data_IF_462321084004
#
_entry.id   IF_462321084004
#
_cell.length_a   1.000
_cell.length_b   1.000
_cell.length_c   1.000
_cell.angle_alpha   90.00
_cell.angle_beta   90.00
_cell.angle_gamma   90.00
#
_symmetry.space_group_name_H-M   'P 1'
#
loop_
_entity.id
_entity.type
_entity.pdbx_description
1 polymer ?
#
# COMPACT_ATOMS: atom_id res chain seq x y z
N UNK A 1 2.59 -16.78 -11.41
CA UNK A 1 2.49 -16.81 -10.02
C UNK A 1 2.21 -15.87 -9.22
N UNK A 2 1.10 -16.40 -7.80
CA UNK A 2 0.50 -14.66 -6.89
C UNK A 2 2.04 -14.89 -5.90
N UNK A 3 2.47 -13.93 -5.92
CA UNK A 3 3.56 -13.75 -4.76
C UNK A 3 2.87 -14.26 -3.52
N UNK A 4 2.86 -15.08 -2.59
CA UNK A 4 2.37 -15.13 -1.02
C UNK A 4 3.03 -14.71 -0.02
N UNK A 5 4.59 -14.45 -0.56
CA UNK A 5 5.13 -14.20 0.76
C UNK A 5 6.59 -12.98 0.10
N UNK A 6 7.07 -12.24 0.73
CA UNK A 6 8.03 -11.34 0.67
C UNK A 6 9.35 -12.33 0.01
N UNK A 7 10.69 -11.35 -0.37
CA UNK A 7 11.79 -12.22 -0.82
C UNK A 7 12.19 -12.54 0.52
N UNK A 8 12.95 -13.93 0.48
CA UNK A 8 13.75 -14.50 0.93
C UNK A 8 15.34 -13.46 1.69
N UNK A 9 15.47 -12.61 0.89
CA UNK A 9 16.49 -11.70 1.56
C UNK A 9 16.29 -10.50 1.88
N UNK A 10 14.99 -9.93 2.12
CA UNK A 10 13.88 -9.00 2.88
C UNK A 10 14.15 -8.78 4.11
N UNK A 11 14.80 -7.56 4.67
CA UNK A 11 14.91 -7.33 5.98
C UNK A 11 13.98 -6.07 5.98
N UNK A 12 13.27 -5.72 7.17
CA UNK A 12 13.57 -4.17 7.51
C UNK A 12 14.15 -3.69 8.11
N UNK A 13 14.02 -2.10 8.31
CA UNK A 13 15.52 -1.48 8.85
C UNK A 13 15.13 -0.22 8.89
N UNK A 14 15.33 0.47 9.82
CA UNK A 14 15.43 2.26 9.47
C UNK A 14 15.65 2.62 8.11
N UNK A 15 16.66 2.30 7.42
CA UNK A 15 16.93 3.28 5.93
C UNK A 15 15.99 2.47 4.90
N UNK A 16 14.94 1.02 5.32
CA UNK A 16 14.08 0.65 4.10
C UNK A 16 12.84 1.55 4.76
N UNK A 17 12.50 1.51 5.88
CA UNK A 17 10.76 2.26 6.68
C UNK A 17 11.59 3.81 5.61
N UNK A 18 12.50 4.96 6.26
CA UNK A 18 12.57 5.80 6.17
C UNK A 18 12.66 6.15 4.31
N UNK A 19 12.79 5.11 3.36
CA UNK A 19 13.10 5.56 2.25
C UNK A 19 11.44 4.79 1.66
N UNK A 20 10.38 4.66 2.11
CA UNK A 20 9.10 4.32 1.93
C UNK A 20 8.45 5.48 2.43
N UNK A 21 8.63 6.18 3.73
CA UNK A 21 7.82 7.42 4.17
C UNK A 21 8.67 8.68 3.56
N UNK A 22 9.96 8.46 3.10
CA UNK A 22 10.51 9.99 1.86
C UNK A 22 9.24 9.68 0.82
N UNK A 23 9.40 8.95 0.07
CA UNK A 23 8.47 8.59 -1.52
C UNK A 23 7.28 8.56 -1.17
N UNK A 24 6.79 8.13 0.36
CA UNK A 24 5.23 8.46 0.52
C UNK A 24 4.91 10.15 -0.20
N UNK A 25 5.40 11.48 0.31
CA UNK A 25 5.07 12.94 -0.63
C UNK A 25 5.50 12.64 -1.83
N UNK A 26 5.76 11.65 -2.30
CA UNK A 26 5.93 11.79 -4.13
C UNK A 26 4.83 11.09 -4.71
N UNK A 27 3.96 10.56 -3.93
CA UNK A 27 2.57 9.91 -4.25
C UNK A 27 1.09 11.28 -4.19
N UNK A 28 1.60 11.92 -5.57
CA UNK A 28 0.45 12.94 -5.14
C UNK A 28 -1.17 12.65 -4.96
N UNK A 29 -1.50 11.97 -5.41
CA UNK A 29 -3.07 11.55 -5.15
C UNK A 29 -3.23 10.49 -3.84
N UNK A 30 -2.60 10.43 -2.97
CA UNK A 30 -2.73 9.61 -2.05
C UNK A 30 -2.08 10.98 -0.91
N UNK A 31 -1.01 11.64 -0.96
CA UNK A 31 -1.08 12.81 -0.34
C UNK A 31 -2.37 13.67 0.02
N UNK A 32 -2.56 13.93 -1.36
CA UNK A 32 -3.51 15.14 -1.37
C UNK A 32 -5.11 14.37 -0.63
N UNK A 33 -5.13 12.87 -0.90
CA UNK A 33 -6.19 12.30 0.04
C UNK A 33 -6.22 12.50 1.36
N UNK A 34 -4.74 12.61 1.84
CA UNK A 34 -4.81 12.01 3.02
C UNK A 34 -4.74 13.55 3.81
N UNK A 35 -4.51 14.60 3.01
CA UNK A 35 -4.61 16.10 3.45
C UNK A 35 -5.78 16.74 3.65
N UNK A 36 -6.96 16.17 2.95
CA UNK A 36 -8.32 16.29 2.74
C UNK A 36 -8.91 15.69 4.01
N UNK A 37 -8.60 14.47 4.31
CA UNK A 37 -8.83 13.73 5.15
C UNK A 37 -8.46 13.80 6.51
N UNK A 38 -7.15 14.64 6.81
CA UNK A 38 -6.67 15.34 8.05
C UNK A 38 -7.57 16.53 7.97
N UNK A 39 -7.70 17.65 6.86
CA UNK A 39 -8.53 18.49 7.40
C UNK A 39 -9.95 18.31 7.73
N UNK A 40 -10.78 17.13 6.95
CA UNK A 40 -12.25 17.14 7.19
C UNK A 40 -12.08 16.41 9.02
N UNK A 41 -11.26 15.47 9.30
CA UNK A 41 -11.31 15.06 10.29
C UNK A 41 -10.63 15.62 11.99
N UNK A 42 -9.90 16.64 11.47
CA UNK A 42 -9.09 16.96 12.48
C UNK A 42 -10.18 18.81 12.58
N UNK A 43 -10.29 19.52 11.23
CA UNK A 43 -10.23 21.05 11.82
C UNK A 43 -11.99 21.23 11.44
N UNK A 44 -12.46 20.37 10.43
CA UNK A 44 -13.63 20.56 9.98
C UNK A 44 -15.00 19.96 10.67
N UNK A 45 -14.61 18.87 11.01
CA UNK A 45 -15.73 17.76 11.79
C UNK A 45 -14.61 16.96 12.91
N UNK A 46 -13.97 17.38 13.93
CA UNK A 46 -13.28 17.06 14.63
C UNK A 46 -14.16 16.04 15.59
N UNK A 47 -15.84 16.50 15.71
CA UNK A 47 -16.44 15.43 16.96
C UNK A 47 -17.20 14.39 16.21
N UNK A 48 -17.85 13.73 16.46
CA UNK A 48 -18.82 12.41 16.47
C UNK A 48 -20.61 12.57 16.72
N UNK A 49 -20.86 13.83 17.43
CA UNK A 49 -21.95 14.11 17.95
C UNK A 49 -22.91 14.60 17.00
N UNK A 50 -23.12 14.93 15.52
CA UNK A 50 -23.61 15.49 15.02
C UNK A 50 -23.76 14.09 13.57
N UNK A 51 -24.79 14.20 13.16
CA UNK A 51 -25.02 13.24 11.71
C UNK A 51 -24.01 13.55 10.50
N UNK A 52 -24.40 14.75 10.49
CA UNK A 52 -23.98 15.39 8.76
C UNK A 52 -22.54 15.10 8.58
N UNK A 53 -22.39 15.34 9.82
CA UNK A 53 -20.19 15.25 10.28
C UNK A 53 -19.46 14.05 10.21
N UNK A 54 -20.79 13.07 11.05
CA UNK A 54 -20.27 11.54 10.66
C UNK A 54 -19.89 11.18 9.05
N UNK A 55 -21.57 11.82 8.48
CA UNK A 55 -21.73 11.21 6.94
C UNK A 55 -20.80 11.41 6.45
N UNK A 56 -20.53 13.37 6.21
CA UNK A 56 -19.12 13.60 5.26
C UNK A 56 -17.82 12.79 5.44
N UNK A 57 -17.76 12.24 7.00
CA UNK A 57 -16.47 11.45 7.33
C UNK A 57 -16.87 10.06 6.49
N UNK A 58 -17.59 9.58 6.96
CA UNK A 58 -17.70 8.19 6.44
C UNK A 58 -17.64 8.04 4.82
N UNK A 59 -18.70 9.17 4.08
CA UNK A 59 -18.69 9.02 2.43
C UNK A 59 -17.21 9.21 2.03
N UNK A 60 -16.07 10.58 2.70
CA UNK A 60 -15.16 10.56 2.53
C UNK A 60 -14.21 9.92 2.43
N UNK A 61 -14.12 9.08 3.60
CA UNK A 61 -13.00 7.50 4.12
C UNK A 61 -13.52 6.39 3.16
N UNK A 62 -14.80 6.26 3.07
CA UNK A 62 -15.14 5.10 1.97
C UNK A 62 -14.57 5.66 0.66
N UNK A 63 -14.61 6.16 -0.16
CA UNK A 63 -14.35 6.80 -1.00
C UNK A 63 -12.49 6.45 -1.61
N UNK A 64 -11.98 7.37 -0.63
CA UNK A 64 -10.74 7.55 -0.46
C UNK A 64 -9.88 6.52 -0.13
N UNK A 65 -10.17 5.52 0.82
CA UNK A 65 -9.61 4.33 0.78
C UNK A 65 -10.34 3.06 0.12
N UNK A 66 -11.46 3.20 -0.94
CA UNK A 66 -12.48 2.35 -1.27
C UNK A 66 -12.85 1.47 -0.50
N UNK A 67 -13.03 1.63 0.92
CA UNK A 67 -13.39 0.20 1.36
C UNK A 67 -14.80 -0.31 1.03
N UNK A 68 -15.51 0.02 0.23
CA UNK A 68 -16.87 -0.33 -0.73
C UNK A 68 -17.72 -0.91 0.30
N UNK A 69 -18.07 0.31 1.15
CA UNK A 69 -19.13 0.38 2.21
C UNK A 69 -20.70 0.66 1.47
N UNK A 70 -21.27 -0.30 1.56
CA UNK A 70 -23.01 -0.24 1.40
C UNK A 70 -23.50 0.56 2.66
N UNK A 71 -24.59 1.06 2.60
CA UNK A 71 -25.43 1.32 3.94
C UNK A 71 -24.67 3.01 4.04
N UNK A 72 -24.30 3.70 3.61
CA UNK A 72 -23.30 5.27 4.36
C UNK A 72 -24.09 5.53 5.37
N UNK A 73 -25.27 5.69 5.23
CA UNK A 73 -26.13 6.03 6.26
C UNK A 73 -26.38 5.61 7.35
N UNK A 74 -26.94 4.20 7.12
CA UNK A 74 -26.80 3.26 8.47
C UNK A 74 -25.54 3.29 9.17
N UNK A 75 -24.19 3.15 8.72
CA UNK A 75 -23.21 3.01 9.21
C UNK A 75 -22.66 4.68 10.44
N UNK A 76 -23.62 5.54 9.70
CA UNK A 76 -22.72 6.67 10.24
C UNK A 76 -23.84 7.30 11.32
N UNK A 77 -25.71 6.54 11.13
CA UNK A 77 -26.13 6.57 12.12
C UNK A 77 -26.07 5.30 13.41
N UNK A 78 -25.16 4.60 13.18
CA UNK A 78 -24.60 3.64 13.89
C UNK A 78 -23.34 4.44 14.83
N UNK A 79 -22.53 4.74 14.50
CA UNK A 79 -21.56 5.52 14.87
C UNK A 79 -21.97 6.79 15.62
N UNK A 80 -22.67 7.50 15.37
CA UNK A 80 -23.53 8.25 16.48
C UNK A 80 -23.87 7.65 17.60
N UNK A 81 -24.86 7.01 16.98
CA UNK A 81 -25.72 6.23 18.54
C UNK A 81 -24.41 5.81 19.30
N UNK A 82 -23.23 5.86 19.12
CA UNK A 82 -22.66 4.75 19.93
C UNK A 82 -21.56 5.92 20.89
N UNK A 83 -21.59 7.52 20.37
CA UNK A 83 -21.41 8.18 21.40
C UNK A 83 -19.43 7.92 21.28
N UNK A 84 -18.80 7.83 20.70
CA UNK A 84 -17.92 7.76 20.29
C UNK A 84 -16.32 8.48 20.97
N UNK A 85 -16.86 9.70 21.14
CA UNK A 85 -15.29 10.67 21.51
C UNK A 85 -15.42 10.77 22.34
N UNK A 86 -15.74 10.11 23.55
CA UNK A 86 -15.15 10.17 24.74
C UNK A 86 -14.15 8.66 24.81
N UNK A 87 -14.60 7.41 24.33
CA UNK A 87 -13.82 6.55 24.26
C UNK A 87 -12.77 6.43 23.09
N UNK A 88 -12.80 7.14 21.87
CA UNK A 88 -11.93 7.51 20.98
C UNK A 88 -10.37 8.58 22.11
N UNK A 89 -10.69 9.30 22.55
CA UNK A 89 -9.57 9.97 23.54
C UNK A 89 -9.23 9.38 24.92
N UNK A 90 -9.83 8.05 25.33
CA UNK A 90 -9.39 7.43 26.37
C UNK A 90 -8.39 5.88 25.91
N UNK A 91 -8.45 5.85 24.10
CA UNK A 91 -7.75 4.75 23.51
C UNK A 91 -8.52 3.42 23.43
N UNK A 92 -9.50 3.53 23.51
CA UNK A 92 -10.39 2.42 24.03
C UNK A 92 -10.33 1.62 23.00
N UNK A 93 -9.28 0.06 22.73
CA UNK A 93 -9.48 -0.91 21.58
C UNK A 93 -10.85 -1.17 21.47
N UNK A 94 -11.81 -1.79 21.96
CA UNK A 94 -13.12 -2.71 21.97
C UNK A 94 -14.10 -1.88 20.73
N UNK A 95 -13.72 -0.44 21.21
CA UNK A 95 -14.44 0.57 20.00
C UNK A 95 -14.62 0.30 18.63
N UNK A 96 -13.17 -0.25 18.20
CA UNK A 96 -13.18 -0.81 16.74
C UNK A 96 -13.96 -1.90 16.67
N UNK A 97 -13.83 -2.73 17.36
CA UNK A 97 -15.40 -4.05 17.42
C UNK A 97 -17.12 -3.55 17.03
N UNK A 98 -17.12 -2.70 18.25
CA UNK A 98 -18.64 -1.85 17.87
C UNK A 98 -18.47 -1.01 16.69
N UNK A 99 -17.88 0.07 16.38
CA UNK A 99 -17.60 0.24 15.03
C UNK A 99 -18.04 -0.17 13.83
N UNK A 100 -16.98 -1.80 13.95
CA UNK A 100 -17.39 -2.60 12.93
C UNK A 100 -18.35 -3.47 12.56
N UNK A 101 -19.29 -3.72 13.13
CA UNK A 101 -20.41 -4.48 13.79
C UNK A 101 -21.53 -3.90 13.38
N UNK A 102 -22.14 -3.62 11.97
CA UNK A 102 -23.19 -3.26 11.65
C UNK A 102 -24.40 -3.77 10.92
N UNK A 103 -25.43 -3.56 11.56
CA UNK A 103 -26.75 -4.51 10.78
C UNK A 103 -27.08 -3.51 9.38
N UNK A 104 -27.26 -4.09 8.38
CA UNK A 104 -27.70 -3.34 6.86
C UNK A 104 -28.87 -4.45 6.70
N UNK A 105 -30.35 -3.59 6.56
CA UNK A 105 -31.16 -4.57 5.90
C UNK A 105 -31.18 -5.77 6.66
N UNK A 106 -31.69 -5.49 8.19
CA UNK A 106 -31.24 -7.10 8.71
C UNK A 106 -30.19 -8.35 8.68
N UNK A 107 -29.03 -7.97 7.78
CA UNK A 107 -28.09 -8.57 7.82
C UNK A 107 -26.86 -7.39 8.88
N UNK A 108 -26.16 -8.41 9.80
CA UNK A 108 -24.70 -7.86 9.79
C UNK A 108 -24.35 -8.05 9.27
N UNK A 109 -22.93 -6.78 9.20
CA UNK A 109 -21.83 -6.20 8.50
C UNK A 109 -20.66 -6.53 9.63
N UNK A 110 -19.29 -6.89 8.86
CA UNK A 110 -18.35 -6.44 9.85
C UNK A 110 -17.17 -5.64 8.59
N UNK A 111 -17.33 -3.95 9.27
CA UNK A 111 -16.75 -3.13 8.48
C UNK A 111 -15.36 -3.25 9.09
N UNK A 112 -14.61 -3.57 9.43
CA UNK A 112 -13.34 -3.59 10.41
C UNK A 112 -12.28 -2.58 10.11
N UNK A 113 -12.30 -2.99 8.80
CA UNK A 113 -10.75 -2.68 8.19
C UNK A 113 -11.47 -0.97 8.14
N UNK A 114 -12.77 -0.24 7.92
CA UNK A 114 -12.98 0.95 8.17
C UNK A 114 -13.17 1.66 9.41
N UNK A 115 -13.39 1.25 10.58
CA UNK A 115 -13.15 0.89 11.74
C UNK A 115 -12.24 1.66 12.05
N UNK A 116 -10.63 0.38 11.76
CA UNK A 116 -9.46 1.14 12.39
C UNK A 116 -9.19 1.95 11.33
N UNK A 117 -9.58 2.83 9.90
CA UNK A 117 -9.06 4.05 9.36
C UNK A 117 -9.94 4.85 10.08
N UNK A 118 -11.08 5.37 10.42
CA UNK A 118 -11.63 6.22 10.85
C UNK A 118 -11.11 6.18 12.55
N UNK A 119 -11.00 5.69 13.05
CA UNK A 119 -10.59 5.55 14.25
C UNK A 119 -8.87 6.81 14.16
N UNK A 120 -8.12 5.87 12.89
CA UNK A 120 -6.51 6.32 12.86
C UNK A 120 -7.02 7.46 12.40
N UNK A 121 -7.67 8.25 11.60
CA UNK A 121 -7.89 9.76 11.14
C UNK A 121 -8.11 10.47 12.36
N UNK A 122 -8.77 10.27 13.45
CA UNK A 122 -9.16 10.74 14.54
C UNK A 122 -8.21 11.06 15.71
N UNK A 123 -7.01 9.77 15.73
CA UNK A 123 -5.73 9.72 16.24
C UNK A 123 -4.51 8.59 15.83
N UNK A 124 -3.67 9.28 14.79
CA UNK A 124 -3.21 8.57 14.25
C UNK A 124 -1.74 7.96 14.97
N UNK A 125 -1.64 8.43 16.14
CA UNK A 125 -0.68 8.20 16.90
C UNK A 125 -1.12 6.95 17.57
N UNK A 126 -1.93 6.25 18.06
CA UNK A 126 -2.93 5.79 19.06
C UNK A 126 -3.55 4.45 17.94
N UNK A 127 -4.01 4.58 16.91
CA UNK A 127 -4.74 3.62 16.07
C UNK A 127 -3.48 3.33 14.71
N UNK A 128 -3.35 2.23 14.91
CA UNK A 128 -3.15 1.44 13.08
C UNK A 128 -3.83 1.02 12.35
N UNK A 129 -3.92 1.70 11.26
CA UNK A 129 -4.54 1.09 10.12
C UNK A 129 -4.72 -0.67 9.60
N UNK A 130 -5.50 -1.21 9.79
CA UNK A 130 -5.85 -2.63 9.09
C UNK A 130 -6.21 -2.40 7.72
N UNK A 131 -5.50 -3.13 7.03
CA UNK A 131 -5.25 -3.61 5.50
C UNK A 131 -4.68 -4.89 5.19
N UNK A 132 -5.36 -5.17 4.26
CA UNK A 132 -5.08 -6.41 3.52
C UNK A 132 -3.42 -6.66 2.99
N UNK A 133 -2.89 -5.17 2.73
CA UNK A 133 -1.28 -5.32 2.27
C UNK A 133 -0.73 -5.61 3.60
N UNK A 134 -1.28 -4.75 4.41
CA UNK A 134 -0.51 -4.86 6.24
C UNK A 134 -0.68 -6.29 6.71
N UNK A 135 -1.48 -6.99 6.63
CA UNK A 135 -1.89 -7.96 6.89
C UNK A 135 -0.83 -9.17 6.25
N UNK A 136 -0.81 -8.70 5.06
CA UNK A 136 0.23 -9.86 4.28
C UNK A 136 1.59 -9.79 4.95
N UNK A 137 2.00 -8.59 4.72
CA UNK A 137 3.34 -8.22 5.54
C UNK A 137 3.92 -8.78 6.26
N UNK A 138 2.68 -8.68 7.60
CA UNK A 138 2.77 -9.02 9.15
C UNK A 138 3.10 -10.53 8.81
N UNK A 139 2.32 -11.28 7.88
CA UNK A 139 2.36 -12.65 8.10
C UNK A 139 3.33 -13.49 7.60
N UNK A 140 3.47 -12.76 6.32
CA UNK A 140 4.90 -13.24 5.85
C UNK A 140 6.49 -13.07 6.28
N UNK A 141 6.26 -11.59 6.90
CA UNK A 141 7.43 -11.52 8.10
C UNK A 141 7.59 -12.37 9.24
N UNK A 142 6.30 -12.51 10.13
CA UNK A 142 6.52 -13.52 10.92
C UNK A 142 6.86 -14.51 10.83
N UNK A 143 5.97 -15.57 9.90
CA UNK A 143 6.53 -17.11 8.73
C UNK A 143 8.10 -17.10 9.08
N UNK A 144 8.57 -15.77 8.26
CA UNK A 144 10.09 -15.84 7.85
C UNK A 144 11.05 -15.32 9.25
N UNK A 145 10.55 -14.72 10.30
CA UNK A 145 11.43 -14.20 11.03
C UNK A 145 10.45 -14.16 12.29
N UNK A 146 10.52 -15.16 13.06
CA UNK A 146 8.53 -14.93 14.04
C UNK A 146 9.20 -13.76 15.16
N UNK A 147 8.15 -12.58 15.71
CA UNK A 147 8.47 -11.30 16.27
C UNK A 147 7.50 -11.60 17.39
N UNK A 148 6.20 -12.25 17.34
CA UNK A 148 5.07 -12.36 17.72
C UNK A 148 4.12 -13.74 17.59
N UNK A 149 3.59 -14.12 18.13
CA UNK A 149 2.51 -15.43 18.72
C UNK A 149 1.20 -14.96 18.11
N UNK A 150 0.67 -14.86 16.80
CA UNK A 150 -0.31 -15.10 16.43
C UNK A 150 -0.71 -15.58 15.11
N UNK A 151 -1.90 -15.91 15.17
CA UNK A 151 -2.60 -16.46 14.05
C UNK A 151 -2.92 -15.58 12.95
N UNK A 152 -3.35 -15.29 11.55
CA UNK A 152 -4.20 -14.70 10.87
C UNK A 152 -5.24 -14.13 11.42
N UNK A 153 -6.36 -15.16 12.28
CA UNK A 153 -7.27 -14.67 12.33
C UNK A 153 -7.86 -13.40 13.49
N UNK A 154 -6.52 -13.62 14.66
CA UNK A 154 -6.11 -12.73 15.89
C UNK A 154 -5.76 -11.27 15.80
N UNK A 155 -5.77 -11.57 13.77
CA UNK A 155 -5.31 -9.76 13.24
C UNK A 155 -6.37 -8.76 13.17
N UNK A 156 -7.57 -10.20 13.57
CA UNK A 156 -9.02 -8.85 13.80
C UNK A 156 -9.80 -8.86 15.31
N UNK A 157 -8.23 -9.11 16.40
CA UNK A 157 -8.78 -8.73 17.59
C UNK A 157 -7.79 -7.09 18.16
N UNK A 158 -8.50 -6.32 17.82
CA UNK A 158 -7.69 -4.96 17.73
C UNK A 158 -6.54 -4.92 18.54
N UNK A 159 -6.80 -5.61 19.59
CA UNK A 159 -5.48 -5.06 21.04
C UNK A 159 -4.40 -5.60 20.63
N UNK A 160 -4.62 -6.97 20.37
CA UNK A 160 -3.69 -8.49 19.74
C UNK A 160 -3.09 -8.14 18.42
N UNK A 161 -3.97 -7.08 17.25
CA UNK A 161 -3.28 -6.42 16.18
C UNK A 161 -2.39 -5.57 16.63
N UNK A 162 -2.86 -3.89 17.60
CA UNK A 162 -1.70 -3.69 17.76
C UNK A 162 -0.68 -3.88 18.52
N UNK A 163 -0.75 -4.98 19.43
CA UNK A 163 0.67 -5.68 20.14
C UNK A 163 1.46 -6.21 18.88
N UNK A 164 0.57 -6.51 18.00
CA UNK A 164 1.97 -7.27 16.45
C UNK A 164 2.32 -6.57 15.90
N UNK A 165 1.80 -5.14 15.95
CA UNK A 165 2.17 -4.25 15.54
C UNK A 165 3.38 -3.31 16.17
N UNK A 166 3.24 -3.45 17.34
CA UNK A 166 4.17 -3.02 18.24
C UNK A 166 5.34 -3.74 18.65
N UNK A 167 5.06 -4.94 18.14
CA UNK A 167 6.09 -6.18 18.32
C UNK A 167 6.89 -6.15 17.19
N UNK A 168 6.20 -5.91 16.19
CA UNK A 168 6.73 -5.77 14.74
C UNK A 168 7.87 -4.66 15.00
N UNK A 169 7.52 -3.53 15.36
CA UNK A 169 8.37 -2.14 15.33
C UNK A 169 9.42 -2.73 15.96
N UNK A 170 9.45 -3.19 17.60
CA UNK A 170 10.51 -3.62 18.76
C UNK A 170 11.31 -4.92 17.90
N UNK A 171 10.81 -5.55 17.38
CA UNK A 171 11.92 -6.51 16.73
C UNK A 171 12.59 -6.72 15.78
N UNK A 172 12.17 -5.18 14.46
CA UNK A 172 12.85 -4.80 13.56
C UNK A 172 13.30 -3.53 13.70
N UNK A 173 13.63 -2.90 14.87
CA UNK A 173 14.59 -1.45 15.79
C UNK A 173 13.81 -0.48 15.07
N UNK A 174 12.21 -0.19 14.30
CA UNK A 174 12.04 0.62 13.98
C UNK A 174 10.85 1.25 14.77
N UNK A 175 11.35 1.70 16.03
CA UNK A 175 10.86 2.05 17.42
C UNK A 175 10.60 3.77 17.38
N UNK A 176 11.42 4.26 16.20
CA UNK A 176 11.69 5.86 16.31
C UNK A 176 10.51 6.07 15.00
N UNK A 177 9.83 5.43 14.43
CA UNK A 177 8.72 5.22 14.01
C UNK A 177 7.25 6.28 14.85
N UNK A 178 6.59 6.69 14.03
CA UNK A 178 5.46 6.90 14.36
C UNK A 178 3.87 5.62 13.92
N UNK A 179 2.89 5.49 15.00
CA UNK A 179 2.25 4.66 14.08
C UNK A 179 1.87 5.11 12.97
N UNK A 180 1.33 5.86 12.56
CA UNK A 180 0.76 6.22 11.37
C UNK A 180 2.05 6.44 10.07
N UNK A 181 3.52 6.35 10.39
CA UNK A 181 4.48 6.17 9.74
C UNK A 181 4.85 4.74 9.24
N UNK A 182 4.23 4.24 10.36
CA UNK A 182 5.06 2.38 10.34
C UNK A 182 3.34 2.23 9.76
N UNK A 183 2.35 2.54 9.33
CA UNK A 183 1.18 2.32 8.52
C UNK A 183 1.35 2.48 7.00
N UNK A 184 2.05 3.75 6.77
CA UNK A 184 2.48 4.46 5.90
C UNK A 184 3.63 3.55 4.82
N UNK A 185 4.69 2.90 5.68
CA UNK A 185 5.52 1.94 5.37
C UNK A 185 5.03 0.60 5.18
N UNK A 186 3.99 -0.02 6.21
CA UNK A 186 3.40 -1.65 5.80
C UNK A 186 2.65 -1.72 4.66
N UNK A 187 1.95 -0.74 4.41
CA UNK A 187 1.45 -0.63 3.67
C UNK A 187 1.67 -0.42 2.53
N UNK A 188 3.22 1.02 1.64
CA UNK A 188 3.72 0.83 0.65
C UNK A 188 4.56 -0.41 0.71
N UNK A 189 5.14 -0.92 1.22
CA UNK A 189 5.54 -2.43 1.03
C UNK A 189 4.88 -3.32 0.68
N UNK A 190 3.58 -4.35 1.44
CA UNK A 190 2.85 -4.71 0.75
C UNK A 190 2.36 -3.89 -0.17
N UNK A 191 2.09 -3.30 -0.72
CA UNK A 191 1.41 -2.80 -2.08
C UNK A 191 2.90 -2.94 -3.26
N UNK A 192 3.89 -2.85 -2.43
CA UNK A 192 5.38 -3.23 -3.50
C UNK A 192 5.30 -4.75 -3.97
N UNK A 193 5.26 -5.56 -2.96
CA UNK A 193 5.22 -7.27 -3.34
C UNK A 193 4.27 -7.89 -3.71
N UNK A 194 3.49 -7.28 -3.25
CA UNK A 194 2.05 -8.52 -3.28
C UNK A 194 0.44 -7.42 -4.50
N UNK A 195 0.51 -6.46 -4.33
CA UNK A 195 0.04 -5.73 -5.52
C UNK A 195 -0.31 -6.74 -7.09
N UNK A 196 -0.71 -7.16 -7.22
CA UNK A 196 -1.35 -8.21 -8.93
C UNK A 196 -1.64 -7.72 -10.02
N UNK A 197 -1.50 -6.14 -9.68
CA UNK A 197 -1.60 -5.04 -11.02
C UNK A 197 -0.77 -3.81 -10.65
N UNK A 198 0.12 -4.07 -9.70
CA UNK A 198 1.33 -3.37 -9.38
C UNK A 198 2.36 -3.46 -10.85
N UNK A 199 3.17 -2.72 -10.54
CA UNK A 199 5.01 -2.97 -11.35
C UNK A 199 5.78 -3.75 -10.39
N UNK A 200 5.50 -5.02 -10.61
CA UNK A 200 6.83 -5.79 -9.52
C UNK A 200 8.25 -5.51 -10.35
N UNK A 201 9.11 -5.26 -9.76
CA UNK A 201 10.09 -4.93 -10.11
C UNK A 201 11.13 -6.16 -10.00
N UNK A 202 11.46 -6.97 -11.36
CA UNK A 202 12.13 -8.48 -11.21
C UNK A 202 13.48 -7.99 -10.51
N UNK A 203 14.69 -6.41 -11.06
CA UNK A 203 15.52 -6.64 -10.71
C UNK A 203 16.05 -5.39 -9.61
N UNK A 204 15.58 -4.43 -9.59
CA UNK A 204 15.76 -3.40 -8.91
C UNK A 204 14.55 -3.53 -7.78
N UNK A 205 15.71 -3.56 -6.49
CA UNK A 205 14.79 -3.96 -4.96
C UNK A 205 15.54 -2.43 -4.16
N UNK A 206 15.67 -1.56 -4.46
CA UNK A 206 15.96 -0.14 -3.58
C UNK A 206 17.28 -0.34 -3.04
N UNK A 207 18.21 -1.05 -3.67
CA UNK A 207 19.44 -0.86 -3.58
C UNK A 207 20.17 0.48 -4.10
N UNK A 208 21.47 0.86 -3.55
CA UNK A 208 21.71 1.88 -4.16
C UNK A 208 22.41 1.57 -5.62
N UNK A 209 23.08 0.54 -5.64
CA UNK A 209 23.83 0.20 -6.89
C UNK A 209 23.58 -1.20 -7.25
N UNK A 210 23.53 -1.71 -8.96
CA UNK A 210 23.38 -2.61 -9.07
C UNK A 210 24.26 -4.03 -8.66
N UNK A 211 23.58 -5.25 -7.98
CA UNK A 211 24.13 -5.87 -7.73
C UNK A 211 24.68 -6.94 -8.47
N UNK A 212 24.07 -6.24 -9.90
CA UNK A 212 24.96 -7.33 -11.02
C UNK A 212 26.26 -7.17 -11.79
N UNK A 213 26.73 -7.86 -12.42
CA UNK A 213 27.97 -7.87 -13.07
C UNK A 213 27.46 -6.50 -14.31
N UNK A 214 28.88 -5.31 -14.29
CA UNK A 214 28.14 -4.73 -15.28
C UNK A 214 27.76 -5.10 -16.96
N UNK A 215 27.99 -6.38 -16.90
CA UNK A 215 28.15 -7.00 -18.40
C UNK A 215 26.62 -7.74 -18.25
N UNK A 216 26.41 -8.02 -17.34
CA UNK A 216 25.18 -9.37 -17.13
C UNK A 216 24.39 -8.16 -17.36
N UNK A 217 22.72 -9.01 -18.33
CA UNK A 217 21.91 -8.28 -19.16
C UNK A 217 21.02 -7.97 -17.89
N UNK A 218 21.00 -8.67 -16.68
CA UNK A 218 19.73 -8.15 -15.11
C UNK A 218 20.51 -7.02 -14.93
N UNK A 219 21.62 -6.55 -15.19
CA UNK A 219 22.07 -5.26 -14.77
C UNK A 219 21.56 -4.18 -15.45
N UNK A 220 21.53 -4.70 -16.86
CA UNK A 220 20.10 -3.64 -17.74
C UNK A 220 19.34 -3.27 -17.39
N UNK A 221 18.55 -4.57 -16.90
CA UNK A 221 16.73 -4.38 -16.61
C UNK A 221 17.26 -3.55 -15.09
N UNK A 222 18.08 -3.98 -13.77
CA UNK A 222 18.10 -3.18 -12.79
C UNK A 222 17.98 -1.58 -13.09
N UNK A 223 18.74 -1.08 -13.69
CA UNK A 223 19.16 0.15 -14.23
C UNK A 223 17.74 0.85 -14.95
N UNK A 224 17.39 0.09 -15.37
CA UNK A 224 15.75 0.66 -16.20
C UNK A 224 14.58 0.58 -15.11
N UNK A 225 14.43 -0.36 -14.47
CA UNK A 225 13.71 -0.40 -13.13
C UNK A 225 13.74 0.20 -12.16
N UNK A 226 15.40 0.60 -11.95
CA UNK A 226 15.37 1.96 -10.84
C UNK A 226 15.38 3.07 -11.35
N UNK A 227 15.82 3.38 -12.53
CA UNK A 227 15.21 4.99 -13.18
C UNK A 227 13.46 5.34 -12.96
N UNK A 228 12.98 3.65 -13.76
CA UNK A 228 11.60 3.85 -13.59
C UNK A 228 10.85 4.64 -11.94
N UNK A 229 10.91 4.08 -10.89
CA UNK A 229 11.00 4.25 -10.08
C UNK A 229 11.39 5.54 -9.21
N UNK A 230 12.87 5.48 -9.37
CA UNK A 230 13.40 6.91 -8.91
C UNK A 230 12.71 8.31 -9.67
N UNK A 231 13.12 8.33 -10.59
CA UNK A 231 11.84 8.92 -11.76
C UNK A 231 10.41 8.87 -12.14
N UNK A 232 10.18 8.51 -10.75
CA UNK A 232 8.53 8.44 -10.84
C UNK A 232 7.70 8.59 -12.05
N UNK A 233 7.93 7.95 -12.96
CA UNK A 233 7.52 7.42 -14.05
C UNK A 233 6.05 7.19 -13.73
N UNK A 234 5.17 7.83 -15.07
CA UNK A 234 3.79 7.38 -15.03
C UNK A 234 3.48 5.98 -15.43
N UNK A 235 3.02 4.83 -14.53
CA UNK A 235 2.35 3.87 -14.91
C UNK A 235 1.29 3.50 -15.92
N UNK A 236 0.48 5.04 -16.04
CA UNK A 236 -0.69 4.83 -16.98
C UNK A 236 -0.19 5.35 -18.24
N UNK A 237 0.81 6.42 -18.30
CA UNK A 237 1.56 7.03 -19.53
C UNK A 237 1.99 5.88 -20.26
N UNK A 238 3.06 5.23 -19.62
CA UNK A 238 3.61 3.71 -20.35
C UNK A 238 2.72 2.86 -20.25
N UNK A 239 1.79 2.61 -19.93
CA UNK A 239 0.57 1.46 -20.27
C UNK A 239 0.29 2.15 -21.60
N UNK A 240 -0.07 2.92 -21.94
CA UNK A 240 -0.45 3.81 -22.98
C UNK A 240 0.64 3.74 -24.22
N UNK A 241 1.79 3.59 -23.77
CA UNK A 241 2.63 3.75 -24.62
C UNK A 241 2.84 1.91 -25.29
N UNK A 242 2.76 1.17 -24.31
CA UNK A 242 3.06 -0.26 -24.39
C UNK A 242 2.15 -0.47 -25.36
N UNK A 243 0.71 0.14 -25.69
CA UNK A 243 -0.59 -0.25 -26.44
C UNK A 243 -0.41 0.29 -27.85
N UNK A 244 0.54 1.31 -27.83
CA UNK A 244 0.91 1.84 -29.14
C UNK A 244 2.08 1.36 -29.82
N UNK A 245 2.98 1.05 -29.25
CA UNK A 245 4.52 0.33 -29.44
C UNK A 245 3.35 -1.55 -30.04
N UNK A 246 2.78 -2.12 -29.43
CA UNK A 246 2.11 -3.47 -29.88
C UNK A 246 1.62 -3.38 -31.39
N UNK A 247 1.36 -2.00 -31.43
CA UNK A 247 0.59 -1.77 -33.17
C UNK A 247 1.25 -1.92 -34.63
N UNK A 248 2.56 -1.82 -34.00
CA UNK A 248 3.82 -1.86 -34.93
C UNK A 248 5.04 -2.99 -34.73
N UNK A 249 4.80 -3.20 -33.36
CA UNK A 249 6.26 -4.58 -32.91
C UNK A 249 6.14 -5.88 -33.71
N UNK A 250 6.89 -6.29 -33.85
CA UNK A 250 7.11 -8.07 -34.38
C UNK A 250 6.70 -8.81 -33.20
N UNK A 251 6.70 -10.07 -33.84
CA UNK A 251 6.01 -11.15 -33.16
C UNK A 251 6.86 -11.60 -31.95
N UNK A 252 8.17 -10.91 -31.83
CA UNK A 252 9.02 -11.26 -30.28
C UNK A 252 8.30 -10.70 -29.47
N UNK A 253 8.22 -9.23 -29.52
CA UNK A 253 7.62 -8.29 -28.83
C UNK A 253 5.92 -8.56 -28.09
N UNK A 254 5.73 -9.15 -29.26
CA UNK A 254 3.92 -8.99 -29.09
C UNK A 254 3.86 -10.42 -28.55
N UNK A 255 5.02 -11.32 -28.32
CA UNK A 255 4.93 -12.96 -27.81
C UNK A 255 5.43 -12.47 -26.14
N UNK A 256 6.55 -11.52 -25.95
CA UNK A 256 7.17 -11.07 -24.73
C UNK A 256 5.63 -10.39 -23.97
N UNK A 257 4.83 -9.49 -24.79
CA UNK A 257 3.77 -8.72 -23.64
C UNK A 257 2.63 -9.68 -23.36
N UNK A 258 2.56 -10.86 -24.06
CA UNK A 258 1.37 -11.96 -23.72
C UNK A 258 1.96 -12.49 -22.17
N UNK A 259 3.61 -12.66 -21.90
CA UNK A 259 3.53 -13.11 -20.52
C UNK A 259 3.19 -12.16 -19.44
N UNK A 260 2.68 -10.73 -19.86
CA UNK A 260 2.71 -9.70 -18.81
C UNK A 260 1.46 -9.18 -18.77
N UNK A 261 0.70 -8.17 -17.67
CA UNK A 261 -0.42 -7.22 -17.71
C UNK A 261 0.31 -6.15 -18.59
N UNK A 262 -0.77 -5.49 -18.84
CA UNK A 262 -0.62 -4.11 -19.35
C UNK A 262 0.55 -3.36 -18.91
N UNK A 263 -0.03 -2.88 -17.60
CA UNK A 263 1.24 -2.14 -16.95
C UNK A 263 2.16 -2.92 -16.50
N UNK A 264 2.98 -3.73 -16.35
CA UNK A 264 4.22 -4.26 -16.45
C UNK A 264 4.70 -4.19 -17.86
N UNK A 265 3.93 -4.27 -18.92
CA UNK A 265 4.68 -4.29 -20.17
C UNK A 265 4.62 -2.87 -20.25
N UNK A 266 4.21 -1.50 -19.96
CA UNK A 266 4.53 -0.16 -19.93
C UNK A 266 5.84 -0.14 -19.23
N UNK A 267 6.05 -0.54 -18.35
CA UNK A 267 7.46 -0.38 -17.49
C UNK A 267 8.74 -1.31 -18.57
N UNK A 268 8.53 -2.55 -19.33
CA UNK A 268 9.27 -3.27 -20.24
C UNK A 268 9.56 -2.00 -21.46
N UNK A 269 8.43 -1.23 -21.66
CA UNK A 269 8.36 -0.10 -23.04
C UNK A 269 9.23 0.74 -22.43
N UNK A 270 9.00 1.32 -21.13
CA UNK A 270 9.95 2.38 -20.55
C UNK A 270 11.64 2.24 -20.44
N UNK A 271 11.62 0.80 -20.04
CA UNK A 271 12.74 0.32 -20.06
C UNK A 271 13.74 0.69 -21.74
N UNK A 272 13.04 -0.01 -22.63
CA UNK A 272 13.45 0.00 -23.77
C UNK A 272 13.46 1.46 -24.71
N UNK A 273 12.41 2.15 -24.38
CA UNK A 273 12.46 3.53 -25.21
C UNK A 273 13.59 4.42 -24.10
N UNK A 274 13.61 4.32 -23.35
CA UNK A 274 14.83 4.98 -22.26
C UNK A 274 16.41 4.46 -22.92
N UNK A 275 16.37 2.91 -22.70
CA UNK A 275 17.96 2.61 -23.28
C UNK A 275 18.11 2.87 -24.70
N UNK A 276 17.11 2.90 -25.71
CA UNK A 276 17.33 3.83 -27.57
C UNK A 276 17.71 5.09 -27.16
N UNK A 277 17.03 5.94 -26.29
CA UNK A 277 17.76 7.22 -25.80
C UNK A 277 19.42 7.26 -25.44
N UNK A 278 19.25 6.83 -24.22
CA UNK A 278 20.78 6.52 -23.60
C UNK A 278 21.58 5.99 -24.36
N UNK A 279 21.36 5.09 -24.85
CA UNK A 279 22.60 3.78 -25.65
C UNK A 279 22.03 4.04 -27.18
N UNK A 280 22.00 4.50 -28.07
CA UNK A 280 21.46 4.72 -29.54
C UNK A 280 21.93 3.09 -30.29
N UNK A 281 22.75 3.05 -29.83
CA UNK A 281 24.38 1.83 -30.25
C UNK A 281 23.91 0.31 -29.50
N UNK A 282 23.24 0.48 -28.75
CA UNK A 282 22.48 -1.09 -28.20
C UNK A 282 21.82 -1.91 -28.78
N UNK A 283 22.01 -2.91 -29.38
CA UNK A 283 20.85 -3.39 -30.23
C UNK A 283 19.27 -3.89 -29.56
N UNK A 284 19.06 -3.47 -28.56
CA UNK A 284 17.87 -3.90 -27.49
C UNK A 284 17.29 -5.13 -27.75
N UNK A 285 17.97 -6.28 -28.45
CA UNK A 285 17.65 -7.09 -28.30
C UNK A 285 17.10 -7.85 -27.12
N UNK A 286 18.37 -7.81 -26.09
CA UNK A 286 17.99 -8.48 -25.13
C UNK A 286 16.58 -8.18 -24.03
N UNK A 287 15.73 -7.34 -24.47
CA UNK A 287 14.78 -6.75 -24.17
C UNK A 287 13.54 -7.82 -24.02
N UNK A 288 13.85 -9.07 -25.29
CA UNK A 288 12.63 -9.99 -25.05
C UNK A 288 13.21 -11.26 -23.63
N UNK A 289 14.15 -10.99 -22.93
CA UNK A 289 14.39 -11.62 -21.73
C UNK A 289 14.24 -11.24 -20.87
N UNK A 290 13.60 -10.13 -20.39
CA UNK A 290 12.81 -9.65 -19.15
C UNK A 290 11.83 -10.56 -18.29
#
# INVERSE_FOLDING_TARGET
>A
MKKSDLPLDYKPSVKDAQWFIDNWQKLPSYTDQERALDKLFMELCPKNNRIEDVLIKCSALNDFYSTNIFGIHTLAEHILSLNIDERLHQVDYSLIGDIAKVEVNGKEHCFYSFATKYCSHHLPEKYAIYDNYVEKVLLSMNKKEPFSNFKREDLKDYETYMSVIRGFSQHFGLTQFSIKQLDQYLWQLGKWYFNQYGLTYKYYNREESSPFSKNDIRSKFWYGEMMFVTGHQSVGYWKEQGKKWLQTADDSIKQLAKKYTPEQFGLITYIYFNRATMCPYDDLSWIIEY
#
